data_IF_553464435846
#
_entry.id   IF_553464435846
#
_cell.length_a   1.000
_cell.length_b   1.000
_cell.length_c   1.000
_cell.angle_alpha   90.00
_cell.angle_beta   90.00
_cell.angle_gamma   90.00
#
_symmetry.space_group_name_H-M   'P 1'
#
loop_
_entity.id
_entity.type
_entity.pdbx_description
1 polymer ?
#
# COMPACT_ATOMS: atom_id res chain seq x y z
N UNK A 1 22.82 -3.52 21.03
CA UNK A 1 22.86 -4.12 19.28
C UNK A 1 22.46 -3.32 18.61
N UNK A 2 23.20 -2.71 17.83
CA UNK A 2 22.43 -1.87 16.57
C UNK A 2 21.60 -2.62 16.02
N UNK A 3 20.34 -2.22 15.72
CA UNK A 3 19.30 -2.99 14.79
C UNK A 3 19.40 -2.77 13.71
N UNK A 4 19.93 -3.75 12.80
CA UNK A 4 20.18 -3.46 11.63
C UNK A 4 18.49 -3.10 10.37
N UNK A 5 18.43 -2.17 9.90
CA UNK A 5 17.40 -1.75 9.97
C UNK A 5 16.76 -2.47 7.97
N UNK A 6 17.51 -3.00 7.66
CA UNK A 6 17.50 -4.07 6.59
C UNK A 6 16.23 -5.38 6.60
N UNK A 7 16.35 -6.03 8.01
CA UNK A 7 15.66 -6.98 8.82
C UNK A 7 14.37 -6.45 9.13
N UNK A 8 13.98 -5.36 9.22
CA UNK A 8 12.60 -4.53 9.85
C UNK A 8 11.92 -4.86 8.69
N UNK A 9 12.23 -4.18 7.32
CA UNK A 9 11.13 -4.25 6.12
C UNK A 9 10.96 -5.52 5.56
N UNK A 10 11.72 -6.62 5.81
CA UNK A 10 11.24 -8.00 5.04
C UNK A 10 10.67 -8.76 6.43
N UNK A 11 10.58 -8.46 7.14
CA UNK A 11 9.96 -9.10 8.48
C UNK A 11 8.47 -8.39 8.78
N UNK A 12 8.56 -7.61 8.29
CA UNK A 12 6.77 -6.61 7.53
C UNK A 12 6.33 -7.03 6.63
N UNK A 13 7.14 -6.77 5.77
CA UNK A 13 6.34 -7.39 4.37
C UNK A 13 6.03 -8.79 4.63
N UNK A 14 6.38 -9.70 5.12
CA UNK A 14 5.93 -11.09 5.43
C UNK A 14 5.26 -11.26 6.22
N UNK A 15 4.82 -10.28 7.07
CA UNK A 15 3.70 -10.44 7.96
C UNK A 15 2.35 -9.65 7.47
N UNK A 16 2.52 -8.40 6.23
CA UNK A 16 1.93 -8.16 5.68
C UNK A 16 1.51 -9.12 4.84
N UNK A 17 1.98 -9.94 3.86
CA UNK A 17 1.44 -10.29 3.03
C UNK A 17 0.74 -11.80 3.92
N UNK A 18 1.58 -12.54 5.08
CA UNK A 18 0.93 -13.60 5.44
C UNK A 18 -0.43 -13.18 6.22
N UNK A 19 -0.43 -12.12 6.21
CA UNK A 19 -1.81 -11.27 6.94
C UNK A 19 -2.93 -10.91 6.11
N UNK A 20 -2.67 -11.40 4.92
CA UNK A 20 -3.69 -10.55 3.76
C UNK A 20 -3.75 -11.66 2.32
N UNK A 21 -3.46 -13.19 2.84
CA UNK A 21 -3.48 -14.68 2.81
C UNK A 21 -3.06 -13.95 0.64
N UNK A 22 -1.84 -12.93 0.71
CA UNK A 22 -1.84 -12.65 -0.84
C UNK A 22 -0.34 -13.36 -1.16
N UNK A 23 -0.53 -13.70 -2.63
CA UNK A 23 0.74 -14.14 -2.88
C UNK A 23 2.13 -13.43 -3.03
N UNK A 24 3.30 -13.37 -2.65
CA UNK A 24 4.16 -12.33 -2.68
C UNK A 24 5.16 -12.62 -3.22
N UNK A 25 4.74 -11.25 -4.90
CA UNK A 25 5.09 -11.13 -6.05
C UNK A 25 6.70 -11.17 -5.98
N UNK A 26 6.77 -10.01 -5.64
CA UNK A 26 8.34 -9.83 -5.75
C UNK A 26 9.37 -9.53 -6.83
N UNK A 27 9.80 -8.36 -6.71
CA UNK A 27 10.27 -8.00 -8.38
C UNK A 27 10.63 -6.75 -8.75
N UNK A 28 11.40 -6.29 -9.29
CA UNK A 28 11.76 -4.86 -9.78
C UNK A 28 10.75 -4.94 -10.80
N UNK A 29 9.98 -3.52 -10.85
CA UNK A 29 8.66 -3.05 -11.89
C UNK A 29 7.55 -3.89 -11.15
N UNK A 30 7.50 -4.87 -10.31
CA UNK A 30 6.26 -5.78 -9.79
C UNK A 30 5.88 -5.08 -8.61
N UNK A 31 4.39 -5.76 -8.14
CA UNK A 31 3.49 -5.27 -6.81
C UNK A 31 4.24 -6.23 -6.10
N UNK A 32 4.19 -5.51 -4.65
CA UNK A 32 4.85 -6.26 -3.26
C UNK A 32 3.94 -7.76 -3.04
N UNK A 33 2.97 -7.85 -3.36
CA UNK A 33 1.87 -8.75 -3.25
C UNK A 33 0.70 -8.90 -4.22
N UNK A 34 0.08 -10.05 -4.41
CA UNK A 34 -1.32 -10.25 -5.13
C UNK A 34 -2.36 -10.50 -4.25
N UNK A 35 -3.36 -10.50 -4.40
CA UNK A 35 -4.63 -11.28 -3.37
C UNK A 35 -5.69 -11.39 -4.56
N UNK A 36 -6.14 -12.50 -5.35
CA UNK A 36 -6.51 -12.39 -6.39
C UNK A 36 -6.45 -11.51 -7.74
N UNK A 37 -7.52 -10.52 -7.79
CA UNK A 37 -7.34 -8.91 -8.62
C UNK A 37 -6.68 -7.85 -8.04
N UNK A 38 -6.35 -8.34 -7.22
CA UNK A 38 -6.03 -6.74 -6.19
C UNK A 38 -4.13 -6.75 -6.03
N UNK A 39 -3.98 -5.88 -6.97
CA UNK A 39 -2.31 -5.48 -6.48
C UNK A 39 -2.10 -4.71 -5.73
N UNK A 40 -1.04 -5.49 -4.71
CA UNK A 40 -1.03 -4.37 -3.50
C UNK A 40 0.71 -4.19 -3.20
N UNK A 41 0.99 -2.67 -2.55
CA UNK A 41 2.13 -1.99 -2.13
C UNK A 41 2.18 -1.88 -1.02
N UNK A 42 3.22 -2.41 -0.42
CA UNK A 42 3.34 -2.47 1.57
C UNK A 42 4.65 -1.35 1.53
N UNK A 43 4.94 -0.31 1.79
CA UNK A 43 5.82 0.62 2.63
C UNK A 43 5.63 0.47 3.64
N UNK A 44 7.10 0.04 4.42
CA UNK A 44 7.76 0.20 5.51
C UNK A 44 8.91 1.08 5.81
N UNK A 45 8.33 2.42 5.76
CA UNK A 45 9.33 3.76 5.05
C UNK A 45 8.53 4.49 6.58
N UNK A 46 9.70 4.99 7.40
CA UNK A 46 9.51 6.25 8.17
C UNK A 46 8.78 7.29 8.33
N UNK A 47 9.02 7.56 6.26
CA UNK A 47 7.53 8.66 6.21
C UNK A 47 6.90 8.37 6.05
N UNK A 48 5.22 9.37 5.83
CA UNK A 48 4.12 8.84 5.62
C UNK A 48 4.40 8.81 3.61
N UNK A 49 3.28 8.18 3.23
CA UNK A 49 3.06 7.94 1.95
C UNK A 49 2.80 9.29 0.90
N UNK A 50 3.01 10.03 0.16
CA UNK A 50 2.85 10.99 -0.58
C UNK A 50 2.10 11.26 -1.68
N UNK A 51 0.90 12.06 -1.84
CA UNK A 51 0.54 12.26 -3.21
C UNK A 51 1.26 11.82 -4.37
N UNK A 52 2.22 12.41 -4.43
CA UNK A 52 2.99 12.05 -6.17
C UNK A 52 3.53 10.28 -6.18
N UNK A 53 4.05 9.84 -4.59
CA UNK A 53 4.45 8.79 -4.61
C UNK A 53 3.42 7.34 -5.18
N UNK A 54 2.10 7.80 -4.18
CA UNK A 54 0.80 7.40 -4.98
C UNK A 54 0.30 6.92 -6.32
N UNK A 55 0.81 8.48 -7.02
CA UNK A 55 0.19 8.34 -8.11
C UNK A 55 1.17 7.79 -9.20
N UNK A 56 2.64 7.70 -9.13
CA UNK A 56 4.01 6.88 -9.40
C UNK A 56 3.39 5.92 -9.64
N UNK A 57 3.31 5.01 -8.00
CA UNK A 57 3.05 3.62 -8.42
C UNK A 57 1.50 2.94 -8.60
N UNK A 58 0.76 3.73 -9.13
CA UNK A 58 -0.64 3.38 -9.52
C UNK A 58 -0.26 3.35 -11.22
N UNK A 59 0.30 4.62 -11.94
CA UNK A 59 0.52 4.26 -13.19
C UNK A 59 1.55 3.33 -13.61
N UNK A 60 2.64 2.92 -12.82
CA UNK A 60 3.52 2.10 -13.21
C UNK A 60 3.12 1.00 -12.94
N UNK A 61 2.43 0.45 -12.05
CA UNK A 61 2.06 -0.77 -11.40
C UNK A 61 0.41 -1.35 -11.80
N UNK A 62 -0.18 -0.25 -11.78
CA UNK A 62 -1.80 -0.77 -11.27
C UNK A 62 -2.07 -0.68 -10.08
N UNK A 63 -1.43 -0.50 -9.02
CA UNK A 63 -1.63 -0.64 -7.99
C UNK A 63 -2.98 -0.33 -7.08
N UNK A 64 -3.89 -1.07 -6.51
CA UNK A 64 -5.28 -0.93 -5.92
C UNK A 64 -5.16 -0.77 -4.35
N UNK A 65 -4.35 -1.58 -3.93
CA UNK A 65 -4.00 -1.16 -2.62
C UNK A 65 -3.16 -1.01 -1.57
N UNK A 66 -2.76 -0.03 -0.75
CA UNK A 66 -1.22 0.29 -0.11
C UNK A 66 -1.55 -0.09 1.31
N UNK A 67 -0.10 -0.08 1.68
CA UNK A 67 -0.24 -1.13 3.10
C UNK A 67 1.04 0.61 3.51
N UNK A 68 0.87 1.61 4.40
CA UNK A 68 1.97 2.28 5.21
C UNK A 68 2.15 1.97 6.19
N UNK A 69 3.08 1.35 6.59
CA UNK A 69 3.66 1.33 8.61
C UNK A 69 3.55 2.75 8.66
N UNK A 70 4.01 4.09 8.58
CA UNK A 70 3.82 5.16 8.50
C UNK A 70 2.54 6.26 8.78
N UNK A 71 1.80 5.57 7.44
CA UNK A 71 0.84 5.96 7.07
C UNK A 71 0.94 6.82 5.88
N UNK A 72 -0.29 7.91 5.36
CA UNK A 72 -0.34 9.09 4.18
C UNK A 72 -0.29 10.26 4.66
N UNK A 73 -0.01 10.91 3.62
CA UNK A 73 -0.49 12.45 3.74
C UNK A 73 -1.31 12.42 3.51
N UNK A 74 -1.97 13.93 4.28
CA UNK A 74 -3.59 14.55 4.16
C UNK A 74 -3.57 14.77 2.26
N UNK A 75 -2.43 14.96 1.51
CA UNK A 75 -2.90 15.61 0.45
C UNK A 75 -3.07 13.78 -0.59
N UNK A 76 -2.42 13.08 0.08
CA UNK A 76 -2.78 11.65 -0.42
C UNK A 76 -4.10 10.51 -0.14
N UNK A 77 -4.32 11.11 1.09
CA UNK A 77 -5.72 10.75 1.68
C UNK A 77 -6.60 11.05 0.53
N UNK A 78 -7.10 12.85 0.45
CA UNK A 78 -7.68 13.75 0.04
C UNK A 78 -7.33 13.22 -1.48
N UNK A 79 -6.74 13.12 -2.48
CA UNK A 79 -6.66 12.49 -3.89
C UNK A 79 -7.29 11.25 -4.11
N UNK A 80 -7.28 10.36 -2.81
CA UNK A 80 -7.69 8.81 -3.30
C UNK A 80 -9.44 8.99 -3.00
N UNK A 81 -9.45 9.37 -1.94
CA UNK A 81 -10.85 9.89 -1.78
C UNK A 81 -11.59 10.39 -3.10
N UNK A 82 -11.23 11.44 -3.86
CA UNK A 82 -11.29 12.28 -4.51
C UNK A 82 -11.59 11.52 -6.00
N UNK A 83 -10.84 11.23 -6.25
CA UNK A 83 -10.02 10.42 -7.56
C UNK A 83 -9.85 9.41 -8.07
N UNK A 84 -9.54 8.32 -7.01
CA UNK A 84 -9.48 7.10 -6.76
C UNK A 84 -10.23 6.05 -5.95
N UNK A 85 -11.24 6.29 -6.04
CA UNK A 85 -12.51 5.32 -4.78
C UNK A 85 -11.96 4.11 -4.79
N UNK A 86 -11.36 3.74 -6.14
CA UNK A 86 -10.78 1.93 -6.11
C UNK A 86 -10.09 1.49 -5.41
N UNK A 87 -9.05 2.47 -4.75
CA UNK A 87 -7.67 2.56 -4.48
C UNK A 87 -8.22 2.09 -2.51
N UNK A 88 -7.49 1.65 -1.85
CA UNK A 88 -7.57 1.29 -0.41
C UNK A 88 -6.55 1.37 0.13
N UNK A 89 -6.41 2.11 1.25
CA UNK A 89 -5.25 2.87 1.91
C UNK A 89 -5.47 2.38 3.22
N UNK A 90 -4.36 1.67 3.92
CA UNK A 90 -4.16 0.77 5.14
C UNK A 90 -3.09 1.50 5.59
N UNK A 91 -3.04 2.04 7.03
CA UNK A 91 -2.07 2.17 8.09
C UNK A 91 -1.70 1.69 9.14
N UNK A 92 -0.87 0.46 8.96
CA UNK A 92 -0.24 -0.41 9.97
C UNK A 92 -1.51 -1.34 9.48
N UNK A 93 -2.51 -1.60 10.58
CA UNK A 93 -3.85 -2.68 10.63
C UNK A 93 -4.79 -2.35 10.33
N UNK A 94 -4.89 -0.58 10.29
CA UNK A 94 -6.07 -0.19 10.15
C UNK A 94 -6.55 0.99 8.59
N UNK A 95 -7.54 0.30 8.62
CA UNK A 95 -8.36 0.93 6.76
C UNK A 95 -8.36 2.34 7.48
N UNK A 96 -8.05 3.35 6.43
CA UNK A 96 -8.18 4.45 6.45
C UNK A 96 -8.63 5.18 5.79
N UNK A 97 -8.78 4.80 4.95
CA UNK A 97 -9.58 4.67 3.62
C UNK A 97 -9.97 3.33 2.63
N UNK A 98 -11.59 3.11 2.72
CA UNK A 98 -12.42 1.92 2.44
C UNK A 98 -12.12 1.87 0.81
N UNK A 99 -11.78 0.54 0.12
CA UNK A 99 -12.52 0.76 -1.56
C UNK A 99 -13.94 1.06 -1.48
N UNK A 100 -14.40 2.01 -2.44
CA UNK A 100 -15.49 1.58 -3.15
C UNK A 100 -15.86 2.03 -4.46
N UNK A 101 -16.72 1.32 -4.97
CA UNK A 101 -17.03 1.32 -6.26
C UNK A 101 -17.31 2.48 -6.93
N UNK A 102 -17.07 2.69 -7.77
CA UNK A 102 -17.27 3.69 -8.86
C UNK A 102 -18.69 3.80 -9.35
N UNK A 103 -19.39 4.68 -8.70
CA UNK A 103 -21.11 4.29 -8.55
C UNK A 103 -21.80 4.59 -7.84
N UNK A 104 -21.46 4.34 -6.44
CA UNK A 104 -22.38 4.28 -5.06
C UNK A 104 -22.26 5.22 -4.71
N UNK A 105 -23.27 6.31 -5.57
CA UNK A 105 -24.37 7.36 -5.22
C UNK A 105 -25.64 6.93 -6.04
#
# INVERSE_FOLDING_TARGET
MKINPVRRGIVYEKKAAKKHHSTHVGGPGKEDYRRGAIKGEVKATAAKLTKPAIQKIIREKGVTEFVSESGFTKPALAYCKRYRPEVKLIHGCKVVKPRTKHGSV
#
